data_IF_661519578333
#
_entry.id   IF_661519578333
#
_cell.length_a   1.000
_cell.length_b   1.000
_cell.length_c   1.000
_cell.angle_alpha   90.00
_cell.angle_beta   90.00
_cell.angle_gamma   90.00
#
_symmetry.space_group_name_H-M   'P 1'
#
loop_
_entity.id
_entity.type
_entity.pdbx_description
1 polymer ?
#
# COMPACT_ATOMS: atom_id res chain seq x y z
N UNK A 1 1.09 5.23 -23.84
CA UNK A 1 1.45 3.96 -22.78
C UNK A 1 2.78 3.43 -22.40
N UNK A 2 3.22 4.40 -22.00
CA UNK A 2 4.56 3.97 -21.49
C UNK A 2 5.26 4.10 -20.10
N UNK A 3 4.71 4.81 -19.28
CA UNK A 3 4.90 5.30 -18.35
C UNK A 3 4.83 4.05 -17.13
N UNK A 4 4.00 3.18 -17.42
CA UNK A 4 3.69 2.25 -16.01
C UNK A 4 4.52 0.72 -16.46
N UNK A 5 5.65 0.66 -17.68
CA UNK A 5 6.66 -0.31 -17.41
C UNK A 5 7.76 0.21 -16.41
N UNK A 6 7.82 1.63 -17.44
CA UNK A 6 9.48 2.49 -16.21
C UNK A 6 9.04 2.33 -14.67
N UNK A 7 8.01 2.38 -14.38
CA UNK A 7 7.95 2.06 -12.61
C UNK A 7 7.81 0.66 -12.34
N UNK A 8 7.66 -0.11 -12.87
CA UNK A 8 7.86 -1.42 -12.87
C UNK A 8 9.54 -1.88 -13.05
N UNK A 9 10.08 -1.59 -13.58
CA UNK A 9 11.49 -1.64 -13.84
C UNK A 9 12.25 -1.43 -12.45
N UNK A 10 12.13 0.09 -11.89
CA UNK A 10 12.31 0.41 -10.66
C UNK A 10 11.72 0.00 -9.62
N UNK A 11 10.69 -0.40 -9.29
CA UNK A 11 10.32 -1.21 -8.60
C UNK A 11 11.00 -2.23 -8.11
N UNK A 12 11.57 -3.18 -9.18
CA UNK A 12 11.74 -4.29 -9.10
C UNK A 12 13.36 -3.86 -8.33
N UNK A 13 14.44 -3.05 -8.93
CA UNK A 13 15.56 -2.67 -8.22
C UNK A 13 15.47 -2.16 -6.98
N UNK A 14 14.68 -1.68 -6.73
CA UNK A 14 14.24 -1.13 -5.42
C UNK A 14 13.66 -1.79 -4.09
N UNK A 15 13.34 -2.95 -4.80
CA UNK A 15 12.62 -4.06 -3.45
C UNK A 15 13.63 -5.18 -3.65
N UNK A 16 14.56 -5.04 -3.74
CA UNK A 16 15.60 -6.16 -3.74
C UNK A 16 16.65 -6.03 -2.34
N UNK A 17 16.37 -4.72 -2.16
CA UNK A 17 17.45 -4.34 -0.81
C UNK A 17 16.64 -4.04 0.41
N UNK A 18 14.87 -4.78 0.86
CA UNK A 18 14.58 -3.98 1.99
C UNK A 18 13.90 -5.13 2.78
N UNK A 19 13.83 -5.48 3.56
CA UNK A 19 12.83 -6.77 4.72
C UNK A 19 11.33 -6.58 4.25
N UNK A 20 10.89 -7.55 3.20
CA UNK A 20 9.59 -7.68 3.06
C UNK A 20 8.79 -8.18 3.87
N UNK A 21 7.65 -7.69 4.19
CA UNK A 21 7.06 -8.60 5.66
C UNK A 21 5.53 -9.23 4.71
N UNK A 22 6.10 -10.46 5.36
CA UNK A 22 4.42 -11.30 5.56
C UNK A 22 3.51 -10.93 5.85
N UNK A 23 1.99 -10.58 5.70
CA UNK A 23 1.53 -10.16 6.36
C UNK A 23 0.52 -11.24 7.35
N UNK A 24 0.76 -11.36 8.69
CA UNK A 24 0.36 -12.05 9.36
C UNK A 24 -1.16 -11.55 9.77
N UNK A 25 -2.26 -12.66 9.64
CA UNK A 25 -3.54 -11.86 10.32
C UNK A 25 -3.83 -13.07 10.67
N UNK A 26 -4.52 -13.11 12.51
CA UNK A 26 -4.32 -14.25 13.34
C UNK A 26 -6.23 -14.13 13.56
N UNK A 27 -6.48 -12.84 13.34
CA UNK A 27 -7.71 -12.22 14.50
C UNK A 27 -8.90 -12.06 12.58
N UNK A 28 -10.10 -12.66 12.91
CA UNK A 28 -10.98 -12.27 12.16
C UNK A 28 -11.52 -11.11 11.71
N UNK A 29 -11.34 -10.57 13.16
CA UNK A 29 -11.67 -9.08 13.42
C UNK A 29 -10.91 -8.15 12.28
N UNK A 30 -9.40 -8.68 12.26
CA UNK A 30 -8.86 -8.01 11.83
C UNK A 30 -8.41 -7.84 10.10
N UNK A 31 -9.06 -9.15 9.54
CA UNK A 31 -9.62 -9.42 8.08
C UNK A 31 -10.81 -8.39 7.86
N UNK A 32 -11.69 -8.42 8.68
CA UNK A 32 -13.22 -7.09 8.18
C UNK A 32 -12.35 -5.99 8.53
N UNK A 33 -11.82 -5.63 9.32
CA UNK A 33 -11.09 -3.91 9.64
C UNK A 33 -10.36 -3.90 7.70
N UNK A 34 -9.32 -5.04 7.76
CA UNK A 34 -8.58 -4.66 6.56
C UNK A 34 -9.62 -4.64 5.10
N UNK A 35 -10.37 -5.55 4.82
CA UNK A 35 -11.12 -5.56 4.00
C UNK A 35 -12.05 -5.00 3.69
N UNK A 36 -12.59 -3.70 4.90
CA UNK A 36 -13.07 -2.41 4.91
C UNK A 36 -12.62 -1.39 4.17
N UNK A 37 -11.27 -1.55 4.14
CA UNK A 37 -10.05 -0.45 4.07
C UNK A 37 -10.16 -0.38 2.32
N UNK A 38 -9.60 -2.06 1.95
CA UNK A 38 -9.44 -2.47 0.61
C UNK A 38 -10.63 -2.58 -0.47
N UNK A 39 -11.74 -2.04 0.19
CA UNK A 39 -13.22 -2.15 -0.80
C UNK A 39 -13.17 -0.34 -1.04
N UNK A 40 -12.43 0.35 -0.66
CA UNK A 40 -12.48 1.79 -1.12
C UNK A 40 -11.25 2.11 -2.13
N UNK A 41 -11.70 2.44 -3.05
CA UNK A 41 -11.17 2.64 -4.08
C UNK A 41 -9.80 3.51 -3.99
N UNK A 42 -10.19 4.45 -3.07
CA UNK A 42 -8.97 5.73 -2.65
C UNK A 42 -7.89 4.78 -2.47
N UNK A 43 -8.39 4.24 -1.00
CA UNK A 43 -7.21 3.27 -0.55
C UNK A 43 -6.24 2.02 -2.09
N UNK A 44 -6.99 1.53 -2.11
CA UNK A 44 -6.34 1.12 -3.53
C UNK A 44 -5.44 2.14 -4.64
N UNK A 45 -5.44 3.01 -4.59
CA UNK A 45 -5.05 3.80 -5.54
C UNK A 45 -3.86 4.35 -5.12
N UNK A 46 -3.92 4.37 -3.33
CA UNK A 46 -3.04 5.29 -2.44
C UNK A 46 -1.84 3.99 -2.59
N UNK A 47 -2.40 2.78 -2.28
CA UNK A 47 -1.35 1.87 -2.20
C UNK A 47 -0.58 1.40 -3.29
N UNK A 48 -1.23 1.69 -4.70
CA UNK A 48 -0.77 1.79 -6.03
C UNK A 48 0.05 2.88 -6.35
N UNK A 49 0.05 3.73 -5.80
CA UNK A 49 1.27 4.95 -6.10
C UNK A 49 1.92 4.51 -5.09
N UNK A 50 1.99 3.87 -3.79
CA UNK A 50 3.31 3.92 -2.78
C UNK A 50 4.08 3.06 -3.00
N UNK A 51 5.17 3.30 -4.44
CA UNK A 51 6.21 3.11 -5.20
C UNK A 51 7.66 3.57 -4.15
N UNK A 52 7.64 4.21 -3.18
CA UNK A 52 8.28 5.38 -2.87
C UNK A 52 9.20 6.15 -3.37
N UNK A 53 8.15 6.66 -4.61
CA UNK A 53 8.48 8.00 -5.19
C UNK A 53 7.57 9.08 -5.06
N UNK A 54 6.84 8.87 -4.46
CA UNK A 54 5.27 9.97 -4.32
C UNK A 54 4.69 10.07 -2.24
N UNK A 55 4.90 11.80 -1.85
CA UNK A 55 4.67 11.63 -0.95
C UNK A 55 2.95 11.58 -0.53
N UNK A 56 2.45 12.26 0.37
CA UNK A 56 0.92 12.45 0.16
C UNK A 56 0.22 13.89 -0.65
N UNK A 57 0.99 14.73 -0.37
CA UNK A 57 0.43 16.11 -1.40
C UNK A 57 0.75 15.56 -2.65
N UNK A 58 1.64 15.17 -3.37
CA UNK A 58 2.17 14.24 -4.58
C UNK A 58 0.99 13.48 -5.08
N UNK A 59 0.46 12.74 -4.25
CA UNK A 59 -1.29 11.30 -4.41
C UNK A 59 -2.13 12.59 -4.34
N UNK A 60 -2.40 13.36 -3.52
CA UNK A 60 -3.57 14.50 -3.31
C UNK A 60 -3.85 14.67 -4.99
N UNK A 61 -2.66 15.62 -5.22
CA UNK A 61 -2.74 16.28 -6.99
C UNK A 61 -3.25 15.19 -8.04
N UNK A 62 -2.35 14.25 -7.50
CA UNK A 62 -2.69 13.00 -8.81
C UNK A 62 -4.14 12.62 -9.09
N UNK A 63 -4.44 12.20 -7.49
CA UNK A 63 -6.21 11.75 -7.23
C UNK A 63 -6.82 12.91 -7.50
N UNK A 64 -6.73 14.09 -7.33
CA UNK A 64 -7.68 14.96 -7.18
C UNK A 64 -8.41 15.24 -6.04
N UNK A 65 -8.24 14.77 -4.94
CA UNK A 65 -8.62 14.44 -3.33
C UNK A 65 -7.87 15.83 -2.86
N UNK A 66 -7.85 15.87 -1.24
CA UNK A 66 -8.03 16.83 -0.64
C UNK A 66 -6.47 16.00 0.54
N UNK A 67 -6.10 16.81 0.73
CA UNK A 67 -4.52 16.30 1.79
C UNK A 67 -4.91 15.73 2.79
N UNK A 68 -5.82 16.14 3.46
CA UNK A 68 -6.75 15.21 4.81
C UNK A 68 -7.65 13.86 4.41
N UNK A 69 -7.73 14.03 3.40
CA UNK A 69 -8.41 12.29 2.93
C UNK A 69 -7.37 11.89 2.52
N UNK A 70 -5.76 11.89 1.88
CA UNK A 70 -5.40 10.97 1.46
C UNK A 70 -4.12 10.92 2.98
N UNK A 71 -3.69 12.03 3.13
CA UNK A 71 -3.20 11.71 4.82
C UNK A 71 -4.37 10.35 5.76
N UNK A 72 -5.96 10.35 5.69
CA UNK A 72 -6.56 9.60 6.70
C UNK A 72 -6.73 8.05 6.33
N UNK A 73 -6.61 7.97 4.75
CA UNK A 73 -6.27 6.82 4.11
C UNK A 73 -4.98 6.14 4.26
N UNK A 74 -3.70 7.10 4.36
CA UNK A 74 -2.35 6.41 4.05
C UNK A 74 -2.67 6.22 5.96
N UNK A 75 -2.94 6.78 6.87
CA UNK A 75 -2.50 6.43 8.15
C UNK A 75 -3.19 5.08 8.42
N UNK A 76 -4.31 4.63 7.64
CA UNK A 76 -5.13 3.37 8.38
C UNK A 76 -4.28 2.17 7.18
N UNK A 77 -3.84 2.57 5.88
CA UNK A 77 -3.23 1.63 5.38
C UNK A 77 -1.67 1.64 6.36
N UNK A 78 -1.01 2.56 6.77
CA UNK A 78 0.31 2.36 7.43
C UNK A 78 -0.37 1.53 9.02
N UNK A 79 -1.28 1.44 9.62
CA UNK A 79 -1.70 0.50 11.01
C UNK A 79 -1.50 -0.49 10.56
N UNK A 80 -2.50 -0.97 9.33
CA UNK A 80 -2.34 -2.41 8.68
C UNK A 80 -1.26 -2.56 8.30
N UNK A 81 0.03 -1.85 8.01
CA UNK A 81 1.52 -2.64 7.47
C UNK A 81 1.12 -2.70 6.25
N UNK A 82 0.70 -1.99 5.65
CA UNK A 82 0.62 -2.32 4.04
C UNK A 82 1.24 -1.39 3.25
N UNK A 83 1.64 0.12 3.80
CA UNK A 83 2.85 1.03 3.21
C UNK A 83 3.67 1.75 4.68
N UNK A 84 4.54 1.96 4.46
CA UNK A 84 4.82 2.60 5.41
C UNK A 84 5.72 3.94 4.68
N UNK A 85 6.05 4.70 5.72
CA UNK A 85 6.47 6.21 5.32
C UNK A 85 8.19 5.96 5.30
N UNK A 86 8.36 6.59 4.38
CA UNK A 86 10.28 6.36 4.31
C UNK A 86 10.96 7.74 5.14
N UNK A 87 12.28 7.80 5.25
CA UNK A 87 12.94 9.06 5.92
C UNK A 87 12.64 10.31 5.48
N UNK A 88 12.46 9.69 3.82
CA UNK A 88 12.47 11.33 2.56
C UNK A 88 11.18 11.84 2.59
N UNK A 89 9.97 10.98 3.68
CA UNK A 89 8.14 11.30 3.39
C UNK A 89 8.03 10.76 2.42
N UNK A 90 8.30 9.69 1.47
CA UNK A 90 7.58 8.90 0.39
C UNK A 90 6.91 7.74 1.71
N UNK A 91 5.92 7.73 0.13
CA UNK A 91 4.75 6.24 0.86
C UNK A 91 5.20 5.26 -0.49
N UNK A 92 5.65 3.92 0.99
CA UNK A 92 5.88 2.85 -0.14
C UNK A 92 5.24 1.74 0.28
N UNK A 93 4.84 0.88 -0.37
CA UNK A 93 4.45 -0.47 -0.27
C UNK A 93 5.01 -1.51 0.47
N UNK A 94 4.74 -1.93 1.76
CA UNK A 94 5.23 -2.56 2.53
C UNK A 94 5.11 -4.76 1.57
N UNK A 95 3.91 -4.80 1.05
CA UNK A 95 3.29 -5.99 0.68
C UNK A 95 3.98 -5.57 -1.20
N UNK A 96 4.42 -7.12 -1.13
CA UNK A 96 4.74 -7.66 -2.67
C UNK A 96 3.88 -8.58 -3.07
N UNK A 97 3.09 -9.29 -2.75
CA UNK A 97 2.09 -10.12 -2.47
C UNK A 97 1.34 -10.19 -1.19
N UNK A 98 -0.17 -10.97 -1.58
CA UNK A 98 -1.07 -11.15 -0.92
C UNK A 98 -1.14 -12.96 -0.59
N UNK A 99 -0.63 -13.37 0.24
CA UNK A 99 -0.48 -15.00 0.09
C UNK A 99 -1.75 -15.52 1.39
N UNK A 100 -3.11 -15.80 0.34
CA UNK A 100 -4.10 -16.50 1.29
C UNK A 100 -3.87 -17.91 1.61
N UNK A 101 -3.42 -18.12 2.29
CA UNK A 101 -3.43 -19.71 2.93
C UNK A 101 -4.64 -20.21 3.38
N UNK A 102 -5.56 -21.04 2.53
CA UNK A 102 -6.65 -21.06 2.86
C UNK A 102 -6.18 -22.86 3.29
N UNK A 103 -6.38 -23.74 4.50
CA UNK A 103 -6.42 -24.52 5.10
C UNK A 103 -8.25 -24.68 4.96
N UNK A 104 -8.63 -25.12 4.05
CA UNK A 104 -9.97 -25.50 4.17
C UNK A 104 -10.17 -27.15 4.86
N UNK A 105 -10.10 -26.74 6.22
CA UNK A 105 -10.34 -27.69 7.27
C UNK A 105 -12.23 -27.74 6.63
N UNK A 106 -12.50 -28.67 6.03
CA UNK A 106 -13.97 -29.71 6.27
C UNK A 106 -14.07 -30.27 7.27
#
# INVERSE_FOLDING_TARGET
MMSCLASKKKYLETSGKLEETVLNITKRKDVKGMGQVLKSDIALEIILLSDGTMNTSQISRKLGKSVATISTYATKLKKMNLIRVLSSGNLKRNIKGIKVNFELGL
#
